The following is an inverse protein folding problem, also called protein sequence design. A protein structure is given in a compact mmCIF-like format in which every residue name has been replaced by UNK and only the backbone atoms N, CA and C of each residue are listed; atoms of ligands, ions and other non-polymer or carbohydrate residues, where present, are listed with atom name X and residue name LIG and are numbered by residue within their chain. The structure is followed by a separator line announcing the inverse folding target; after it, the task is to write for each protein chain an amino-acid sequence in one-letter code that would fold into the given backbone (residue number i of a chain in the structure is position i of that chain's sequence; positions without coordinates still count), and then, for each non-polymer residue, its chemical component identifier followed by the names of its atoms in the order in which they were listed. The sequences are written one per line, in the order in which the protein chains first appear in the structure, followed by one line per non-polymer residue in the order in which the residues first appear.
data_IF_245632165962
#
_entry.id   IF_245632165962
#
_cell.length_a   1.000
_cell.length_b   1.000
_cell.length_c   1.000
_cell.angle_alpha   90.00
_cell.angle_beta   90.00
_cell.angle_gamma   90.00
#
_symmetry.space_group_name_H-M   'P 1'
#
loop_
_entity.id
_entity.type
_entity.pdbx_description
1 polymer ?
#
# COMPACT_ATOMS: atom_id res chain seq x y z
N UNK A 1 20.96 -4.48 -26.55
CA UNK A 1 20.49 -5.83 -26.09
C UNK A 1 20.29 -5.41 -24.30
N UNK A 2 18.77 -5.80 -23.71
CA UNK A 2 18.63 -5.03 -22.27
C UNK A 2 19.49 -5.76 -20.99
N UNK A 3 20.84 -5.39 -20.47
CA UNK A 3 20.86 -5.85 -19.49
C UNK A 3 20.37 -5.97 -18.27
N UNK A 4 19.80 -7.32 -18.13
CA UNK A 4 18.83 -8.07 -16.48
C UNK A 4 19.37 -8.34 -15.38
N UNK A 5 19.49 -7.68 -14.19
CA UNK A 5 20.20 -7.63 -13.10
C UNK A 5 19.00 -7.89 -12.13
N UNK A 6 19.35 -9.27 -11.26
CA UNK A 6 18.43 -9.53 -9.98
C UNK A 6 18.86 -8.49 -8.71
N UNK A 7 17.41 -8.10 -8.31
CA UNK A 7 17.88 -7.68 -6.88
C UNK A 7 16.72 -7.85 -5.81
N UNK A 8 16.94 -7.46 -4.74
CA UNK A 8 16.29 -8.22 -3.39
C UNK A 8 15.27 -7.51 -3.25
N UNK A 9 13.86 -7.82 -3.77
CA UNK A 9 12.28 -7.62 -3.44
C UNK A 9 11.79 -8.21 -2.42
N UNK A 10 11.13 -6.97 -2.08
CA UNK A 10 9.97 -7.53 -1.00
C UNK A 10 9.09 -8.23 -1.95
N UNK A 11 8.30 -9.45 -1.12
CA UNK A 11 7.55 -10.43 -1.85
C UNK A 11 6.22 -10.64 -0.91
N UNK A 12 5.02 -10.84 -0.98
CA UNK A 12 4.23 -11.29 -0.09
C UNK A 12 4.37 -12.73 -0.48
N UNK A 13 3.92 -13.41 0.84
CA UNK A 13 4.06 -15.00 0.99
C UNK A 13 2.98 -15.31 0.57
N UNK A 14 2.90 -16.91 -0.07
CA UNK A 14 2.23 -17.37 -1.36
C UNK A 14 0.71 -17.07 -1.12
N UNK A 15 -0.12 -17.54 0.00
CA UNK A 15 -1.26 -17.29 0.61
C UNK A 15 -1.57 -16.22 0.86
N UNK A 16 -1.00 -15.16 0.64
CA UNK A 16 -1.61 -13.27 1.25
C UNK A 16 -1.53 -12.89 -0.27
N UNK A 17 -1.25 -13.43 -1.21
CA UNK A 17 -0.68 -12.61 -2.95
C UNK A 17 -2.17 -12.26 -2.99
N UNK A 18 -3.06 -12.92 -2.86
CA UNK A 18 -4.39 -12.39 -3.54
C UNK A 18 -4.55 -11.34 -2.72
N UNK A 19 -4.16 -10.92 -1.35
CA UNK A 19 -4.63 -9.78 -0.61
C UNK A 19 -4.11 -8.81 -0.58
N UNK A 20 -2.72 -9.00 -0.99
CA UNK A 20 -1.85 -7.83 -1.09
C UNK A 20 -2.05 -6.83 -2.19
N UNK A 21 -2.44 -8.26 -3.72
CA UNK A 21 -2.75 -7.37 -4.45
C UNK A 21 -3.85 -6.03 -4.43
N UNK A 22 -3.43 -5.47 -4.99
CA UNK A 22 -4.65 -3.68 -5.33
C UNK A 22 -4.31 -3.54 -6.35
N UNK A 23 -5.55 -2.53 -7.20
CA UNK A 23 -5.41 -1.75 -8.11
C UNK A 23 -4.34 -0.89 -8.32
N UNK A 24 -4.20 -0.27 -9.21
CA UNK A 24 -3.12 0.52 -9.53
C UNK A 24 -3.36 1.89 -8.59
N UNK A 25 -2.58 2.62 -8.24
CA UNK A 25 -2.83 4.07 -7.04
C UNK A 25 -3.38 5.14 -7.91
N UNK A 26 -3.09 4.95 -9.07
CA UNK A 26 -3.71 6.42 -10.12
C UNK A 26 -5.02 6.26 -10.59
N UNK A 27 -6.11 4.53 -10.66
CA UNK A 27 -6.70 4.53 -10.99
C UNK A 27 -8.52 4.92 -9.72
N UNK A 28 -7.46 4.79 -8.73
CA UNK A 28 -8.37 5.19 -7.40
C UNK A 28 -8.15 6.62 -6.95
N UNK A 29 -9.46 7.13 -6.82
CA UNK A 29 -9.27 8.49 -5.33
C UNK A 29 -9.01 8.07 -4.33
N UNK A 30 -9.09 8.63 -2.63
CA UNK A 30 -8.65 8.30 -1.55
C UNK A 30 -9.93 7.52 -0.98
N UNK A 31 -11.07 8.37 -1.34
CA UNK A 31 -13.13 7.80 -1.15
C UNK A 31 -12.93 6.23 -1.45
N UNK A 32 -12.76 5.58 -2.99
CA UNK A 32 -12.73 5.20 -3.36
C UNK A 32 -11.28 3.87 -2.73
N UNK A 33 -10.20 4.12 -2.66
CA UNK A 33 -9.37 3.23 -2.54
C UNK A 33 -9.88 3.11 -0.56
N UNK A 34 -10.26 3.81 0.19
CA UNK A 34 -11.05 3.90 1.27
C UNK A 34 -12.02 2.26 1.22
N UNK A 35 -12.97 2.51 0.48
CA UNK A 35 -13.64 1.26 0.39
C UNK A 35 -13.14 -0.09 -0.70
N UNK A 36 -12.29 0.40 -1.28
CA UNK A 36 -11.52 -1.48 -1.60
C UNK A 36 -11.07 -1.98 -0.41
N UNK A 37 -9.88 -0.98 -0.11
CA UNK A 37 -9.09 -1.74 1.06
C UNK A 37 -10.19 -2.17 2.55
N UNK A 38 -11.45 -1.56 2.64
CA UNK A 38 -12.16 -2.47 3.73
C UNK A 38 -12.32 -3.53 4.29
N UNK A 39 -11.96 -4.29 5.23
CA UNK A 39 -12.14 -5.75 5.38
C UNK A 39 -10.77 -5.87 5.06
N UNK A 40 -9.79 -5.80 4.40
CA UNK A 40 -8.57 -6.38 3.80
C UNK A 40 -7.58 -5.92 4.37
N UNK A 41 -6.84 -6.26 5.54
CA UNK A 41 -5.92 -5.20 6.60
C UNK A 41 -4.53 -5.86 5.40
N UNK A 42 -4.48 -6.53 4.75
CA UNK A 42 -3.47 -7.01 3.76
C UNK A 42 -3.17 -6.15 2.46
N UNK A 43 -4.34 -5.37 2.14
CA UNK A 43 -4.24 -4.58 0.75
C UNK A 43 -3.21 -3.56 0.67
N UNK A 44 -2.36 -3.42 -0.08
CA UNK A 44 -1.08 -2.88 -0.73
C UNK A 44 -1.99 -1.31 -0.79
N UNK A 45 -3.00 -0.95 -0.73
CA UNK A 45 -3.50 0.30 -0.82
C UNK A 45 -3.08 1.04 0.48
N UNK A 46 -3.27 0.21 1.67
CA UNK A 46 -2.47 0.70 2.73
C UNK A 46 -1.21 1.49 2.76
N UNK A 47 -0.21 1.18 1.81
CA UNK A 47 1.21 1.40 2.03
C UNK A 47 1.16 2.82 0.29
N UNK A 48 0.20 2.16 -0.65
CA UNK A 48 0.64 3.39 -1.92
C UNK A 48 -0.51 4.53 -1.78
N UNK A 49 -1.42 4.65 -1.09
CA UNK A 49 -2.20 4.93 -0.34
C UNK A 49 -2.74 5.28 1.43
N UNK A 50 -1.80 5.54 1.52
CA UNK A 50 -1.74 5.68 3.10
C UNK A 50 -2.78 6.33 3.80
N UNK A 51 -3.12 7.66 2.89
CA UNK A 51 -4.00 8.60 3.32
C UNK A 51 -5.15 7.98 3.91
N UNK A 52 -5.59 6.80 3.29
CA UNK A 52 -6.63 6.16 3.37
C UNK A 52 -6.71 5.63 4.92
N UNK A 53 -6.11 5.20 5.71
CA UNK A 53 -6.04 4.88 6.79
C UNK A 53 -5.79 6.44 8.12
N UNK A 54 -5.72 7.99 7.62
CA UNK A 54 -5.97 8.90 8.38
C UNK A 54 -7.04 9.52 7.98
N UNK A 55 -7.35 10.63 8.94
CA UNK A 55 -8.80 11.53 8.84
C UNK A 55 -8.73 12.00 7.53
N UNK A 56 -9.94 12.15 6.87
CA UNK A 56 -10.61 12.10 5.28
C UNK A 56 -9.82 13.60 5.11
N UNK A 57 -9.62 14.38 5.86
CA UNK A 57 -9.22 15.85 5.48
C UNK A 57 -7.46 16.01 5.44
N UNK A 58 -6.87 15.08 5.72
CA UNK A 58 -5.61 14.94 6.01
C UNK A 58 -5.11 15.33 4.19
N UNK A 59 -4.28 15.93 4.17
CA UNK A 59 -3.59 16.40 3.13
C UNK A 59 -2.47 15.14 2.45
N UNK A 60 -2.51 14.25 1.29
CA UNK A 60 -2.58 13.47 0.87
C UNK A 60 -0.82 13.82 0.84
N UNK A 61 0.13 14.55 0.79
CA UNK A 61 0.90 15.03 0.50
C UNK A 61 2.07 15.66 1.74
N UNK A 62 1.18 15.43 2.63
CA UNK A 62 1.47 15.64 4.20
C UNK A 62 2.50 14.57 4.93
N UNK A 63 3.65 15.60 5.93
CA UNK A 63 4.40 14.06 6.37
C UNK A 63 3.57 12.85 7.11
N UNK A 64 2.59 12.80 7.95
CA UNK A 64 1.73 12.05 8.39
C UNK A 64 1.69 10.64 7.17
N UNK A 65 1.45 11.07 6.55
CA UNK A 65 0.88 10.46 4.93
C UNK A 65 2.27 9.34 4.72
N UNK A 66 3.30 9.91 4.51
CA UNK A 66 4.45 8.98 4.49
C UNK A 66 5.00 8.02 5.80
N UNK A 67 5.16 9.07 6.76
CA UNK A 67 4.86 8.30 8.36
C UNK A 67 3.93 6.89 8.12
N UNK A 68 2.87 6.99 7.96
CA UNK A 68 1.91 5.84 7.78
C UNK A 68 1.85 5.14 6.95
N UNK A 69 2.52 5.54 5.89
CA UNK A 69 2.80 4.23 4.65
C UNK A 69 4.27 3.67 4.95
N UNK A 70 5.08 4.18 5.80
CA UNK A 70 6.34 3.11 6.31
C UNK A 70 5.78 2.55 7.70
N UNK A 71 5.07 3.16 8.26
CA UNK A 71 4.62 1.88 9.46
C UNK A 71 3.85 0.83 8.74
N UNK A 72 2.67 1.27 7.63
CA UNK A 72 2.31 -0.36 7.30
C UNK A 72 3.29 -0.61 6.54
N UNK A 73 4.03 -0.29 6.09
CA UNK A 73 5.23 -1.36 5.17
C UNK A 73 5.83 -2.68 6.03
N UNK A 74 6.40 -1.51 7.22
CA UNK A 74 7.37 -2.19 8.49
C UNK A 74 6.37 -2.93 9.10
N UNK A 75 5.33 -3.20 9.07
CA UNK A 75 4.14 -3.65 9.61
C UNK A 75 3.98 -5.48 8.95
N UNK A 76 3.40 -4.95 7.25
CA UNK A 76 3.59 -6.08 6.32
C UNK A 76 4.98 -6.67 6.70
N UNK A 77 6.11 -6.28 6.30
CA UNK A 77 7.28 -6.90 6.40
C UNK A 77 7.65 -7.87 7.55
N UNK A 78 7.07 -7.79 8.80
CA UNK A 78 6.93 -8.78 10.13
C UNK A 78 5.86 -9.79 10.12
N UNK A 79 5.39 -9.73 9.37
CA UNK A 79 4.03 -10.86 9.49
C UNK A 79 4.53 -12.05 8.62
#
# INVERSE_FOLDING_TARGET
MANIQPFKALRPHAPFAAQVASRPYDVLNSAEARIEAQGNPNSFLHITKSEIDLPEQTDIHSMPVYERAKENLDAFIKR
#
